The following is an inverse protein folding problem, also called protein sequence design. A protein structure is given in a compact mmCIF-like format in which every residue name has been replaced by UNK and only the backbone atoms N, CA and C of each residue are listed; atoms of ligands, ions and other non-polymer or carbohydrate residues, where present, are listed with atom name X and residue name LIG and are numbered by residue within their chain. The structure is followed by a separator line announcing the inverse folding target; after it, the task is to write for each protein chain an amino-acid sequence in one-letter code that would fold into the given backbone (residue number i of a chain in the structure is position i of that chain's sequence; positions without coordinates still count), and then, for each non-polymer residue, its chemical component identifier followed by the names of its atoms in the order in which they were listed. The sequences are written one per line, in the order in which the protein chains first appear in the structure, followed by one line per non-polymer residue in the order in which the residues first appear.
data_IF_730316750853
#
_entry.id   IF_730316750853
#
_cell.length_a   1.000
_cell.length_b   1.000
_cell.length_c   1.000
_cell.angle_alpha   90.00
_cell.angle_beta   90.00
_cell.angle_gamma   90.00
#
_symmetry.space_group_name_H-M   'P 1'
#
loop_
_entity.id
_entity.type
_entity.pdbx_description
1 polymer ?
#
# COMPACT_ATOMS: atom_id res chain seq x y z
N UNK A 1 13.29 -6.13 8.54
CA UNK A 1 14.15 -6.75 8.49
C UNK A 1 14.63 -7.24 6.92
N UNK A 2 15.74 -6.82 6.40
CA UNK A 2 15.97 -7.17 4.85
C UNK A 2 17.44 -7.40 4.80
N UNK A 3 17.50 -8.60 3.80
CA UNK A 3 19.57 -8.63 3.25
C UNK A 3 19.63 -7.67 2.34
N UNK A 4 20.88 -7.97 1.65
CA UNK A 4 21.15 -6.73 1.08
C UNK A 4 20.89 -7.00 -0.43
N UNK A 5 20.64 -8.22 -0.61
CA UNK A 5 19.34 -8.18 -1.97
C UNK A 5 17.96 -8.12 -1.93
N UNK A 6 17.56 -7.47 -0.76
CA UNK A 6 16.36 -7.10 -0.58
C UNK A 6 15.28 -8.28 -0.31
N UNK A 7 15.59 -9.07 0.30
CA UNK A 7 14.79 -10.59 0.58
C UNK A 7 14.57 -9.62 2.27
N UNK A 8 12.97 -9.98 2.39
CA UNK A 8 12.40 -9.92 3.87
C UNK A 8 13.11 -11.02 4.54
N UNK A 9 13.44 -10.68 5.59
CA UNK A 9 14.30 -11.86 7.08
C UNK A 9 13.14 -11.61 7.91
N UNK A 10 12.73 -10.59 8.42
CA UNK A 10 11.61 -10.78 9.41
C UNK A 10 11.38 -9.04 9.58
N UNK A 11 9.30 -9.30 9.88
CA UNK A 11 8.69 -8.29 9.78
C UNK A 11 7.92 -8.23 11.39
N UNK A 12 8.04 -6.69 12.12
CA UNK A 12 7.72 -6.60 13.51
C UNK A 12 6.46 -5.42 13.11
N UNK A 13 5.37 -5.35 13.39
CA UNK A 13 4.00 -4.77 12.79
C UNK A 13 3.21 -4.16 13.98
N UNK A 14 3.08 -2.78 14.52
CA UNK A 14 2.51 -2.84 16.08
C UNK A 14 1.74 -1.91 15.18
N UNK A 15 0.39 -2.65 15.32
CA UNK A 15 -0.86 -1.67 14.69
C UNK A 15 -1.99 -0.41 16.30
N UNK A 16 -2.32 0.41 16.15
CA UNK A 16 -3.07 1.04 17.21
C UNK A 16 -3.87 1.92 17.13
N UNK A 17 -5.27 1.38 17.00
CA UNK A 17 -6.26 2.38 15.99
C UNK A 17 -7.17 2.58 16.87
N UNK A 18 -8.17 3.85 16.99
CA UNK A 18 -8.95 4.69 17.62
C UNK A 18 -10.50 4.00 17.02
N UNK A 19 -10.82 3.01 17.99
CA UNK A 19 -12.32 2.18 18.26
C UNK A 19 -13.49 3.33 18.23
N UNK A 20 -12.74 4.34 19.20
CA UNK A 20 -14.09 5.46 19.13
C UNK A 20 -15.13 4.75 20.50
N UNK A 21 -16.03 5.49 20.83
CA UNK A 21 -16.82 5.34 22.44
C UNK A 21 -17.04 3.91 22.32
N UNK A 22 -17.74 3.23 20.76
CA UNK A 22 -18.19 1.86 21.20
C UNK A 22 -18.01 1.11 20.56
N UNK A 23 -16.95 -0.06 20.83
CA UNK A 23 -16.18 -1.18 20.05
C UNK A 23 -16.83 -1.53 18.66
N UNK A 24 -17.88 -1.67 18.62
CA UNK A 24 -18.82 -1.77 16.90
C UNK A 24 -17.91 -3.18 16.44
N UNK A 25 -17.31 -2.37 14.85
CA UNK A 25 -16.37 -3.62 14.20
C UNK A 25 -14.87 -3.44 14.85
N UNK A 26 -14.81 -2.56 15.56
CA UNK A 26 -13.19 -2.78 15.61
C UNK A 26 -12.60 -3.75 15.92
N UNK A 27 -12.69 -4.60 16.76
CA UNK A 27 -12.52 -5.82 17.13
C UNK A 27 -12.24 -6.97 15.70
N UNK A 28 -12.70 -7.11 14.67
CA UNK A 28 -12.75 -7.65 13.64
C UNK A 28 -12.16 -6.94 12.44
N UNK A 29 -12.26 -5.36 12.27
CA UNK A 29 -11.48 -4.83 12.10
C UNK A 29 -9.63 -4.87 12.02
N UNK A 30 -9.25 -4.97 12.90
CA UNK A 30 -8.00 -5.16 14.11
C UNK A 30 -7.04 -6.37 13.90
N UNK A 31 -8.76 -7.51 13.91
CA UNK A 31 -8.39 -9.17 13.55
C UNK A 31 -7.49 -9.26 11.99
N UNK A 32 -8.57 -8.77 11.18
CA UNK A 32 -8.23 -8.89 9.42
C UNK A 32 -7.17 -7.91 9.11
N UNK A 33 -6.64 -6.64 10.05
CA UNK A 33 -5.76 -6.08 9.67
C UNK A 33 -4.68 -6.92 10.10
N UNK A 34 -4.44 -7.67 11.25
CA UNK A 34 -3.31 -8.77 11.35
C UNK A 34 -3.06 -9.64 10.34
N UNK A 35 -4.20 -10.17 9.66
CA UNK A 35 -4.07 -11.60 9.06
C UNK A 35 -4.10 -11.17 7.63
N UNK A 36 -3.58 -9.83 7.31
CA UNK A 36 -3.15 -9.01 6.42
C UNK A 36 -1.86 -8.46 5.88
N UNK A 37 -1.19 -7.55 7.47
CA UNK A 37 -0.10 -7.16 7.66
C UNK A 37 1.17 -7.60 7.34
N UNK A 38 1.46 -9.21 6.70
CA UNK A 38 2.19 -9.26 5.98
C UNK A 38 2.66 -8.84 4.40
N UNK A 39 1.41 -8.30 4.33
CA UNK A 39 0.95 -8.30 2.73
C UNK A 39 1.20 -9.63 2.04
N UNK A 40 1.13 -9.29 0.61
CA UNK A 40 1.35 -11.06 -0.22
C UNK A 40 2.50 -10.98 -0.47
N UNK A 41 3.65 -11.13 1.01
CA UNK A 41 4.68 -11.15 0.79
C UNK A 41 5.37 -12.75 1.44
N UNK A 42 6.28 -13.23 0.93
CA UNK A 42 6.79 -14.29 1.89
C UNK A 42 7.61 -13.88 2.61
N UNK A 43 7.34 -13.60 4.25
CA UNK A 43 7.93 -13.49 5.50
C UNK A 43 8.38 -14.37 6.06
N UNK A 44 9.68 -14.87 6.57
CA UNK A 44 9.48 -16.16 7.38
C UNK A 44 9.61 -15.98 8.66
N UNK A 45 10.26 -14.78 9.52
CA UNK A 45 9.77 -14.40 10.77
C UNK A 45 8.69 -12.85 10.93
N UNK A 46 7.73 -13.26 11.86
CA UNK A 46 6.96 -12.51 11.73
C UNK A 46 6.25 -11.88 13.24
N UNK A 47 6.17 -11.04 13.68
CA UNK A 47 5.29 -10.71 15.00
C UNK A 47 4.31 -9.68 14.34
N UNK A 48 3.16 -9.68 14.95
CA UNK A 48 2.19 -8.59 14.65
C UNK A 48 1.48 -8.27 15.85
N UNK A 49 0.88 -7.09 16.34
CA UNK A 49 -0.10 -6.52 17.65
C UNK A 49 -0.68 -5.36 16.77
N UNK A 50 -2.21 -6.28 16.80
CA UNK A 50 -3.22 -4.40 17.02
C UNK A 50 -3.92 -4.48 18.28
N UNK A 51 -4.17 -3.60 18.33
CA UNK A 51 -5.02 -2.91 19.66
C UNK A 51 -5.64 -1.91 18.84
N UNK A 52 -7.15 -2.15 18.95
CA UNK A 52 -8.87 -1.68 19.53
C UNK A 52 -8.65 -0.39 20.44
N UNK A 53 -8.29 0.94 20.72
CA UNK A 53 -8.81 1.29 21.72
C UNK A 53 -9.68 2.33 21.61
N UNK A 54 -10.63 1.82 23.31
CA UNK A 54 -11.74 2.63 23.16
C UNK A 54 -11.37 4.20 23.42
N UNK A 55 -12.07 5.38 22.87
CA UNK A 55 -11.66 6.79 23.02
C UNK A 55 -13.28 7.76 23.24
N UNK A 56 -13.06 8.81 23.67
CA UNK A 56 -14.36 9.24 23.55
C UNK A 56 -14.34 10.19 22.06
N UNK A 57 -14.08 9.78 20.76
CA UNK A 57 -14.29 10.14 19.78
C UNK A 57 -15.27 9.35 18.89
N UNK A 58 -16.02 9.72 18.58
CA UNK A 58 -17.16 8.88 17.40
C UNK A 58 -16.86 7.56 16.98
N UNK A 59 -17.83 6.88 17.57
CA UNK A 59 -17.36 5.35 17.15
C UNK A 59 -16.59 5.07 15.73
N UNK A 60 -15.51 4.17 15.92
CA UNK A 60 -15.23 3.87 13.99
C UNK A 60 -16.25 2.86 13.98
N UNK A 61 -15.55 2.10 12.96
CA UNK A 61 -16.44 0.94 12.19
C UNK A 61 -15.86 0.34 10.93
N UNK A 62 -16.42 -0.19 10.40
CA UNK A 62 -16.04 -0.90 8.89
C UNK A 62 -15.89 0.07 8.10
N UNK A 63 -14.79 0.14 7.42
CA UNK A 63 -14.78 0.88 6.52
C UNK A 63 -14.37 0.20 5.19
N UNK A 64 -14.58 0.10 3.59
CA UNK A 64 -14.33 0.05 2.63
C UNK A 64 -12.57 -1.05 2.87
N UNK A 65 -12.32 -2.59 2.67
CA UNK A 65 -10.96 -3.23 3.18
C UNK A 65 -10.91 -3.29 4.20
N UNK A 66 -11.84 -3.38 5.29
CA UNK A 66 -11.76 -3.46 6.58
C UNK A 66 -10.34 -3.85 7.20
N UNK A 67 -9.54 -2.95 8.03
CA UNK A 67 -8.83 -2.66 8.23
C UNK A 67 -7.22 -3.05 7.62
N UNK A 68 -7.44 -3.93 6.53
CA UNK A 68 -6.55 -4.42 5.56
C UNK A 68 -5.41 -2.90 5.04
N UNK A 69 -6.09 -1.78 4.77
CA UNK A 69 -5.89 -0.84 3.70
C UNK A 69 -5.04 -0.49 4.87
N UNK A 70 -4.82 0.31 5.99
CA UNK A 70 -3.69 0.58 6.79
C UNK A 70 -3.20 -0.47 7.15
N UNK A 71 -2.55 -1.46 6.76
CA UNK A 71 -2.06 -2.28 7.31
C UNK A 71 -1.17 -2.60 6.29
N UNK A 72 -1.81 -2.88 4.94
CA UNK A 72 -1.03 -2.65 3.73
C UNK A 72 -0.30 -1.46 3.12
N UNK A 73 -0.61 0.16 3.57
CA UNK A 73 0.16 1.13 3.78
C UNK A 73 1.42 0.79 4.76
N UNK A 74 1.24 0.23 5.14
CA UNK A 74 2.86 0.29 6.29
C UNK A 74 3.60 -0.50 5.78
N UNK A 75 3.26 -1.98 5.17
CA UNK A 75 4.17 -2.51 4.75
C UNK A 75 4.59 -2.41 3.64
N UNK A 76 3.84 -1.24 2.23
CA UNK A 76 4.04 -0.94 1.27
C UNK A 76 5.42 0.28 1.27
N UNK A 77 5.01 0.68 2.26
CA UNK A 77 5.39 1.77 2.68
C UNK A 77 6.74 1.68 3.29
N UNK A 78 7.13 0.19 4.32
CA UNK A 78 8.52 -0.38 4.54
C UNK A 78 9.12 -0.96 3.32
N UNK A 79 8.55 -1.08 2.10
CA UNK A 79 9.10 -1.59 1.25
C UNK A 79 9.82 -0.32 0.23
N UNK A 80 8.81 0.84 0.39
CA UNK A 80 9.87 1.73 -0.63
C UNK A 80 10.82 1.95 -0.08
N UNK A 81 10.82 2.00 1.61
CA UNK A 81 12.12 3.11 2.07
C UNK A 81 13.56 1.95 2.06
N UNK A 82 13.36 0.59 2.17
CA UNK A 82 13.96 -0.25 1.73
C UNK A 82 14.51 -0.22 0.90
N UNK A 83 13.64 -0.01 -0.43
CA UNK A 83 14.08 -0.17 -1.72
C UNK A 83 14.95 0.95 -1.81
N UNK A 84 14.30 2.24 -1.42
CA UNK A 84 15.49 3.58 -1.38
C UNK A 84 16.86 3.29 -0.67
N UNK A 85 17.01 2.60 0.32
CA UNK A 85 18.21 2.12 1.47
C UNK A 85 19.05 0.94 0.55
N UNK A 86 18.54 0.12 -0.16
CA UNK A 86 19.44 -1.06 -0.73
C UNK A 86 19.74 -0.67 -2.21
N UNK A 87 18.85 0.80 -2.82
CA UNK A 87 19.68 1.36 -4.17
C UNK A 87 18.45 -0.23 -5.16
N UNK A 88 17.54 -0.49 -4.57
CA UNK A 88 16.71 -1.51 -5.70
C UNK A 88 15.35 -0.53 -6.28
N UNK A 89 15.00 -1.22 -7.25
CA UNK A 89 13.79 -0.78 -8.09
C UNK A 89 12.71 -1.36 -7.12
N UNK A 90 11.80 -0.39 -6.73
CA UNK A 90 10.28 -0.67 -5.98
C UNK A 90 9.87 -1.87 -6.29
N UNK A 91 9.74 -2.48 -7.91
CA UNK A 91 9.02 -3.55 -8.91
C UNK A 91 10.08 -4.22 -7.87
N UNK A 92 11.15 -4.67 -8.25
CA UNK A 92 12.37 -5.52 -8.58
C UNK A 92 11.76 -6.63 -6.71
N UNK A 93 12.10 -5.16 -5.73
CA UNK A 93 11.77 -5.65 -4.37
C UNK A 93 10.13 -6.51 -4.10
N UNK A 94 9.81 -5.96 -4.81
CA UNK A 94 8.12 -6.42 -4.68
C UNK A 94 8.65 -8.27 -5.17
N UNK A 95 9.31 -8.34 -6.03
CA UNK A 95 8.88 -9.54 -7.08
C UNK A 95 10.10 -10.35 -6.14
N UNK A 96 11.07 -10.26 -5.90
CA UNK A 96 12.19 -10.66 -4.54
C UNK A 96 11.00 -11.66 -3.62
N UNK A 97 10.37 -11.22 -2.93
CA UNK A 97 9.60 -11.28 -1.81
C UNK A 97 8.04 -11.47 -2.11
N UNK A 98 7.38 -11.56 -3.26
CA UNK A 98 6.03 -11.85 -3.85
C UNK A 98 5.87 -13.36 -3.39
N UNK A 99 4.73 -13.40 -3.07
CA UNK A 99 4.20 -14.92 -2.99
C UNK A 99 3.81 -15.70 -4.61
N UNK A 100 3.57 -16.47 -4.02
CA UNK A 100 4.01 -17.86 -5.48
C UNK A 100 2.77 -18.94 -5.19
N UNK A 101 2.16 -19.77 -6.13
CA UNK A 101 1.43 -20.54 -6.32
C UNK A 101 2.21 -21.80 -4.89
N UNK A 102 0.93 -22.24 -4.59
CA UNK A 102 1.58 -23.38 -3.41
C UNK A 102 2.13 -22.61 -2.28
N UNK A 103 2.03 -20.84 -1.72
CA UNK A 103 2.54 -20.13 -1.02
C UNK A 103 1.92 -20.28 0.33
N UNK A 104 2.60 -20.50 1.90
CA UNK A 104 1.63 -20.12 3.11
C UNK A 104 1.85 -18.56 3.29
N UNK A 105 0.23 -18.06 3.68
CA UNK A 105 0.62 -17.17 4.48
C UNK A 105 1.19 -17.34 5.69
N UNK A 106 1.42 -16.11 6.39
CA UNK A 106 1.74 -16.72 7.60
C UNK A 106 0.71 -16.80 8.83
N UNK A 107 -0.65 -16.96 8.16
CA UNK A 107 -1.48 -17.62 9.01
C UNK A 107 -1.67 -18.96 8.29
N UNK A 108 -1.01 -19.52 7.89
CA UNK A 108 -0.68 -20.97 7.13
C UNK A 108 -1.73 -20.99 5.86
N UNK A 109 -2.38 -20.34 5.66
CA UNK A 109 -3.12 -20.65 4.13
C UNK A 109 -2.48 -20.89 3.38
N UNK A 110 -2.65 -22.07 2.91
CA UNK A 110 -2.17 -22.16 1.46
C UNK A 110 -2.99 -21.85 0.14
N UNK A 111 -2.52 -20.90 -0.83
CA UNK A 111 -2.77 -20.26 -1.99
C UNK A 111 -2.80 -21.26 -3.41
N UNK A 112 -3.84 -21.54 -4.02
CA UNK A 112 -3.74 -22.35 -5.08
C UNK A 112 -3.60 -21.55 -6.12
N UNK A 113 -3.88 -20.70 -6.43
CA UNK A 113 -3.17 -19.74 -7.69
C UNK A 113 -3.13 -18.03 -7.11
N UNK A 114 -1.40 -17.56 -7.67
CA UNK A 114 -1.07 -16.57 -7.57
C UNK A 114 -0.71 -15.77 -8.31
N UNK A 115 -1.84 -14.18 -8.69
CA UNK A 115 -1.73 -13.81 -9.98
C UNK A 115 -0.92 -12.23 -9.76
N UNK A 116 -0.65 -12.35 -8.65
CA UNK A 116 0.52 -10.72 -7.89
C UNK A 116 1.39 -10.46 -8.97
N UNK A 117 2.58 -11.70 -9.60
CA UNK A 117 3.56 -10.93 -10.37
C UNK A 117 3.07 -10.97 -11.73
N UNK A 118 1.90 -11.59 -12.53
CA UNK A 118 1.28 -11.11 -13.06
C UNK A 118 0.17 -9.89 -13.29
N UNK A 119 0.05 -9.45 -12.07
CA UNK A 119 -0.58 -7.76 -12.13
C UNK A 119 0.67 -7.41 -12.12
N UNK A 120 1.42 -7.65 -11.32
CA UNK A 120 3.08 -6.03 -11.52
C UNK A 120 3.53 -6.53 -12.60
N UNK A 121 3.62 -7.22 -13.56
CA UNK A 121 4.66 -7.07 -14.62
C UNK A 121 3.43 -6.32 -15.58
N UNK A 122 1.68 -6.53 -15.64
CA UNK A 122 0.86 -5.59 -16.39
C UNK A 122 1.16 -4.26 -15.82
N UNK A 123 1.30 -4.00 -14.36
CA UNK A 123 1.62 -2.69 -13.75
C UNK A 123 2.21 -1.57 -14.16
N UNK A 124 3.92 -2.43 -14.28
CA UNK A 124 5.09 -1.63 -14.64
C UNK A 124 4.87 -1.49 -16.20
N UNK A 125 4.45 -2.47 -16.75
CA UNK A 125 4.09 -1.89 -18.44
C UNK A 125 3.55 -1.13 -18.71
N UNK A 126 1.86 -0.95 -17.86
CA UNK A 126 0.59 0.03 -18.49
C UNK A 126 1.17 1.32 -17.76
N UNK A 127 1.52 1.18 -16.51
CA UNK A 127 2.51 2.79 -15.81
C UNK A 127 3.18 3.15 -16.81
N UNK A 128 3.99 2.54 -17.50
CA UNK A 128 5.20 2.88 -18.77
C UNK A 128 6.77 3.57 -17.27
N UNK A 129 6.60 2.32 -16.39
CA UNK A 129 7.35 2.75 -15.69
C UNK A 129 8.95 2.79 -15.64
N UNK A 130 9.62 3.70 -15.22
CA UNK A 130 11.54 3.51 -16.02
C UNK A 130 11.73 3.13 -14.88
N UNK A 131 12.62 2.45 -14.65
CA UNK A 131 13.11 1.53 -13.84
C UNK A 131 14.45 1.98 -13.06
N UNK A 132 14.50 1.72 -11.88
CA UNK A 132 15.61 2.67 -11.14
C UNK A 132 15.06 2.56 -9.54
N UNK A 133 16.46 3.46 -8.92
CA UNK A 133 15.88 3.16 -7.03
C UNK A 133 15.12 4.04 -6.89
N UNK A 134 13.96 4.21 -6.00
CA UNK A 134 13.05 5.39 -5.54
C UNK A 134 13.17 6.92 -6.29
N UNK A 135 15.03 7.06 -5.91
CA UNK A 135 15.16 8.35 -6.48
C UNK A 135 15.50 8.75 -7.70
N UNK A 136 15.16 8.07 -8.52
CA UNK A 136 15.82 7.97 -10.08
C UNK A 136 14.85 8.67 -10.68
N UNK A 137 13.73 9.28 -10.67
CA UNK A 137 12.76 10.07 -10.86
C UNK A 137 13.72 11.53 -11.29
N UNK A 138 14.25 11.86 -12.51
CA UNK A 138 15.23 13.38 -13.00
C UNK A 138 14.09 14.37 -12.80
N UNK A 139 14.48 15.22 -13.14
CA UNK A 139 13.42 16.67 -13.38
C UNK A 139 12.22 16.72 -14.10
N UNK A 140 12.14 15.79 -14.78
CA UNK A 140 11.21 16.03 -15.65
C UNK A 140 10.32 14.23 -15.56
N UNK A 141 9.04 14.41 -15.53
CA UNK A 141 8.25 13.61 -15.24
C UNK A 141 7.28 13.26 -16.84
N UNK A 142 7.72 11.91 -17.16
CA UNK A 142 7.49 11.53 -18.12
C UNK A 142 6.38 10.40 -18.25
N UNK A 143 5.55 10.56 -17.43
CA UNK A 143 4.45 9.08 -16.73
C UNK A 143 3.46 10.60 -16.92
N UNK A 144 3.42 11.70 -17.17
CA UNK A 144 1.72 12.55 -17.18
C UNK A 144 1.58 12.66 -19.01
N UNK A 145 0.24 12.62 -18.82
CA UNK A 145 -0.38 13.06 -20.71
C UNK A 145 -0.04 11.80 -21.94
N UNK A 146 0.24 11.10 -21.19
CA UNK A 146 0.29 9.64 -21.98
C UNK A 146 -1.12 9.13 -22.59
N UNK A 147 -1.51 8.70 -23.51
CA UNK A 147 -1.96 7.91 -24.16
C UNK A 147 -3.35 7.12 -22.92
N UNK A 148 -4.45 7.37 -22.03
CA UNK A 148 -4.95 6.59 -21.24
C UNK A 148 -5.06 6.80 -19.95
N UNK A 149 -4.07 8.36 -19.78
CA UNK A 149 -3.60 8.93 -18.37
C UNK A 149 -5.42 9.97 -18.77
N UNK A 150 -6.25 9.53 -17.40
CA UNK A 150 -7.30 10.22 -17.55
C UNK A 150 -6.37 12.10 -17.06
N UNK A 151 -6.74 13.00 -17.16
CA UNK A 151 -6.68 14.54 -16.50
C UNK A 151 -7.50 14.28 -14.89
N UNK A 152 -6.35 14.82 -14.09
CA UNK A 152 -7.37 14.98 -12.65
C UNK A 152 -8.44 15.56 -12.73
N UNK A 153 -9.41 15.01 -12.41
CA UNK A 153 -10.74 15.73 -12.14
C UNK A 153 -10.46 15.97 -10.81
N UNK A 154 -10.56 17.21 -10.77
CA UNK A 154 -10.97 18.14 -9.41
C UNK A 154 -12.42 17.89 -8.95
N UNK A 155 -12.99 16.66 -8.10
CA UNK A 155 -13.77 16.60 -7.49
C UNK A 155 -14.43 17.80 -6.70
N UNK A 156 -15.17 18.85 -7.27
CA UNK A 156 -15.72 19.68 -6.52
C UNK A 156 -15.90 21.07 -6.81
N UNK A 157 -15.07 21.31 -8.14
CA UNK A 157 -15.28 22.86 -8.38
C UNK A 157 -15.36 23.27 -10.28
N UNK A 158 -16.57 23.34 -10.23
CA UNK A 158 -16.87 23.92 -11.90
C UNK A 158 -16.68 25.37 -11.68
N UNK A 159 -15.55 25.78 -10.91
CA UNK A 159 -14.87 27.21 -11.35
C UNK A 159 -14.81 27.28 -12.45
N UNK A 160 -15.77 28.40 -13.70
CA UNK A 160 -15.04 28.71 -14.79
C UNK A 160 -14.16 29.86 -14.67
N UNK A 161 -12.35 29.19 -15.62
CA UNK A 161 -11.83 30.41 -15.59
C UNK A 161 -11.87 31.30 -15.74
N UNK A 162 -12.98 31.44 -16.51
CA UNK A 162 -13.25 32.77 -17.18
C UNK A 162 -14.04 34.00 -15.81
N UNK A 163 -14.49 33.70 -14.86
CA UNK A 163 -15.29 34.11 -14.10
C UNK A 163 -14.78 34.96 -13.02
N UNK A 164 -13.24 34.93 -12.92
CA UNK A 164 -12.53 35.96 -12.41
C UNK A 164 -12.14 37.24 -13.08
N UNK A 165 -12.21 37.39 -14.57
CA UNK A 165 -11.48 38.12 -15.30
C UNK A 165 -12.41 39.61 -15.46
N UNK A 166 -14.14 39.70 -15.19
CA UNK A 166 -14.49 40.65 -15.11
C UNK A 166 -14.80 41.07 -13.61
N UNK A 167 -14.39 41.17 -12.43
CA UNK A 167 -14.04 41.55 -11.18
C UNK A 167 -13.22 42.27 -10.68
N UNK A 168 -12.20 42.74 -11.91
CA UNK A 168 -10.85 43.59 -11.28
C UNK A 168 -10.77 44.68 -12.79
N UNK A 169 -12.10 45.08 -13.29
CA UNK A 169 -12.16 46.79 -13.94
C UNK A 169 -13.36 47.21 -12.69
#
# INVERSE_FOLDING_TARGET
GFTRDGKIVATRMKMVCDGGAYGLSTEGVMRKGAILAAGPYVVPNLQIDTYGIYTNNTPSGAFRSFGALQTEFATESMLDVAAERLGLDPFDIRRINAMRDGALTHTKAKLGTVSLLRCLDEAEKASGWEKGAPTVRGGTRHDLNGPGIRPACALGARFDADAKREAAE
#
